data_IF_136083829945
#
_entry.id   IF_136083829945
#
_cell.length_a   1.000
_cell.length_b   1.000
_cell.length_c   1.000
_cell.angle_alpha   90.00
_cell.angle_beta   90.00
_cell.angle_gamma   90.00
#
_symmetry.space_group_name_H-M   'P 1'
#
loop_
_entity.id
_entity.type
_entity.pdbx_description
1 polymer ?
#
# COMPACT_ATOMS: atom_id res chain seq x y z
N UNK A 1 9.81 1.49 -16.59
CA UNK A 1 10.06 0.96 -15.16
C UNK A 1 11.01 2.02 -15.04
N UNK A 2 10.92 2.78 -13.47
CA UNK A 2 12.07 2.95 -12.59
C UNK A 2 11.91 2.84 -11.17
N UNK A 3 12.63 3.27 -10.29
CA UNK A 3 12.82 3.22 -8.86
C UNK A 3 11.73 3.93 -7.93
N UNK A 4 11.42 3.52 -6.65
CA UNK A 4 10.17 4.66 -6.86
C UNK A 4 10.44 5.84 -6.31
N UNK A 5 11.06 6.68 -6.18
CA UNK A 5 11.71 7.95 -5.64
C UNK A 5 11.33 8.81 -6.72
N UNK A 6 11.60 7.87 -7.97
CA UNK A 6 11.61 8.46 -9.81
C UNK A 6 10.03 8.35 -10.21
N UNK A 7 9.59 7.46 -9.53
CA UNK A 7 7.90 7.05 -9.69
C UNK A 7 7.18 7.88 -8.98
N UNK A 8 7.50 8.32 -8.05
CA UNK A 8 6.63 9.40 -7.25
C UNK A 8 6.77 10.62 -8.23
N UNK A 9 7.91 11.19 -8.51
CA UNK A 9 8.31 12.47 -8.92
C UNK A 9 7.59 12.42 -10.09
N UNK A 10 7.61 11.08 -10.68
CA UNK A 10 6.57 11.16 -12.57
C UNK A 10 5.49 11.36 -11.83
N UNK A 11 4.72 11.19 -11.36
CA UNK A 11 3.22 11.10 -10.92
C UNK A 11 2.73 12.66 -10.52
N UNK A 12 3.91 13.31 -9.57
CA UNK A 12 3.94 14.62 -9.32
C UNK A 12 3.87 15.64 -10.21
N UNK A 13 4.81 15.10 -11.59
CA UNK A 13 5.05 16.53 -12.81
C UNK A 13 3.61 16.15 -13.47
N UNK A 14 2.93 15.11 -13.54
CA UNK A 14 1.64 14.59 -14.56
C UNK A 14 0.29 15.69 -13.17
N UNK A 15 0.69 16.37 -12.25
CA UNK A 15 -0.62 16.86 -11.40
C UNK A 15 -1.23 15.58 -10.60
N UNK A 16 -0.37 14.60 -9.67
CA UNK A 16 -0.85 13.39 -9.34
C UNK A 16 0.25 13.01 -8.19
N UNK A 17 0.13 11.79 -7.28
CA UNK A 17 1.15 11.18 -6.37
C UNK A 17 1.04 9.55 -6.97
N UNK A 18 2.06 8.69 -6.25
CA UNK A 18 1.50 7.71 -6.36
C UNK A 18 0.22 7.26 -5.87
N UNK A 19 -0.38 5.95 -6.33
CA UNK A 19 -2.29 5.64 -5.78
C UNK A 19 -1.81 5.27 -4.32
N UNK A 20 -2.55 5.91 -3.69
CA UNK A 20 -2.89 5.52 -2.31
C UNK A 20 -4.71 4.90 -1.94
N UNK A 21 -5.16 4.13 -1.18
CA UNK A 21 -6.49 2.97 -1.23
C UNK A 21 -7.07 3.78 0.34
N UNK A 22 -8.40 4.46 -0.49
CA UNK A 22 -9.15 4.69 0.94
C UNK A 22 -9.73 3.69 1.72
N UNK A 23 -10.64 2.89 0.79
CA UNK A 23 -11.01 1.46 1.11
C UNK A 23 -10.61 0.35 0.51
N UNK A 24 -11.34 -0.63 0.38
CA UNK A 24 -11.16 -2.16 0.16
C UNK A 24 -11.71 -2.26 -1.30
N UNK A 25 -12.72 -1.17 -1.20
CA UNK A 25 -13.64 -1.31 -2.55
C UNK A 25 -12.95 -0.26 -3.98
N UNK A 26 -12.15 0.60 -3.13
CA UNK A 26 -10.95 0.86 -4.33
C UNK A 26 -9.78 0.30 -5.10
N UNK A 27 -9.30 -0.87 -3.73
CA UNK A 27 -8.38 -1.96 -4.25
C UNK A 27 -9.37 -2.67 -4.86
N UNK A 28 -9.95 -3.51 -4.71
CA UNK A 28 -11.17 -4.52 -5.27
C UNK A 28 -11.47 -4.22 -6.36
N UNK A 29 -11.21 -2.57 -7.30
CA UNK A 29 -11.83 -2.18 -8.41
C UNK A 29 -10.70 -2.84 -9.12
N UNK A 30 -9.60 -1.96 -8.67
CA UNK A 30 -8.37 -1.50 -9.52
C UNK A 30 -8.03 -3.18 -9.70
N UNK A 31 -7.95 -3.80 -8.93
CA UNK A 31 -7.89 -5.58 -8.91
C UNK A 31 -8.28 -6.28 -9.98
N UNK A 32 -9.79 -6.26 -10.08
CA UNK A 32 -10.44 -6.26 -11.28
C UNK A 32 -10.21 -5.72 -12.77
N UNK A 33 -10.19 -4.41 -12.68
CA UNK A 33 -9.37 -3.76 -13.84
C UNK A 33 -8.08 -4.20 -14.21
N UNK A 34 -7.10 -4.79 -13.69
CA UNK A 34 -5.63 -5.42 -13.91
C UNK A 34 -5.47 -6.55 -14.76
N UNK A 35 -6.90 -7.27 -13.84
CA UNK A 35 -7.15 -8.86 -14.43
C UNK A 35 -7.81 -9.31 -15.49
N UNK A 36 -9.00 -8.09 -15.51
CA UNK A 36 -9.70 -8.00 -17.01
C UNK A 36 -8.63 -7.10 -18.05
N UNK A 37 -7.69 -6.53 -17.61
CA UNK A 37 -6.74 -5.99 -18.74
C UNK A 37 -5.36 -6.76 -19.15
N UNK A 38 -5.17 -7.83 -18.21
CA UNK A 38 -4.66 -9.10 -18.70
C UNK A 38 -3.05 -7.97 -18.17
N UNK A 39 -3.39 -7.19 -17.09
CA UNK A 39 -1.52 -6.88 -16.81
C UNK A 39 -0.54 -8.16 -16.42
N UNK A 40 0.47 -8.08 -16.44
CA UNK A 40 2.11 -8.65 -16.18
C UNK A 40 2.81 -7.88 -15.57
N UNK A 41 2.69 -6.58 -15.23
CA UNK A 41 3.86 -5.50 -14.99
C UNK A 41 3.16 -5.61 -13.64
N UNK A 42 4.63 -5.62 -12.89
CA UNK A 42 4.48 -4.57 -11.50
C UNK A 42 4.72 -3.71 -11.36
N UNK A 43 4.17 -2.76 -10.31
CA UNK A 43 3.55 -0.92 -9.98
C UNK A 43 4.30 -1.00 -8.16
N UNK A 44 4.73 0.43 -8.74
CA UNK A 44 4.91 1.01 -7.22
C UNK A 44 3.45 1.73 -7.01
N UNK A 45 3.52 1.83 -5.88
CA UNK A 45 2.42 2.44 -4.80
C UNK A 45 2.74 3.36 -4.22
N UNK A 46 1.79 4.10 -3.65
CA UNK A 46 2.13 5.32 -2.47
C UNK A 46 2.46 4.81 -1.05
N UNK A 47 3.10 4.07 -0.82
CA UNK A 47 2.92 3.42 0.55
C UNK A 47 4.67 3.36 0.71
N UNK A 48 5.30 4.02 2.04
CA UNK A 48 6.35 3.97 2.48
C UNK A 48 6.60 4.13 4.13
N UNK A 49 7.72 3.39 4.46
CA UNK A 49 7.89 2.84 6.08
C UNK A 49 8.47 4.60 6.53
N UNK A 50 7.80 4.91 7.48
CA UNK A 50 7.84 6.57 7.90
C UNK A 50 8.42 6.12 9.63
N UNK A 51 9.98 6.60 9.60
CA UNK A 51 10.73 6.16 10.87
C UNK A 51 10.24 7.00 12.31
N UNK A 52 9.99 8.30 11.84
CA UNK A 52 9.34 9.34 12.63
C UNK A 52 8.01 8.78 13.19
N UNK A 53 6.78 7.89 12.52
CA UNK A 53 5.96 7.92 13.25
C UNK A 53 6.16 5.55 13.18
N UNK A 54 7.22 5.33 12.78
CA UNK A 54 7.40 3.76 12.96
C UNK A 54 6.33 2.96 12.27
N UNK A 55 5.76 3.00 11.39
CA UNK A 55 4.66 3.24 10.52
C UNK A 55 4.71 2.57 9.41
N UNK A 56 4.11 2.15 8.43
CA UNK A 56 3.87 2.45 7.16
C UNK A 56 3.00 3.24 7.03
N UNK A 57 3.20 4.48 5.57
CA UNK A 57 2.22 5.76 6.03
C UNK A 57 1.95 5.61 4.01
N UNK A 58 0.88 6.59 3.40
CA UNK A 58 0.75 6.92 2.06
C UNK A 58 1.34 8.10 2.21
N UNK A 59 1.95 8.39 1.24
CA UNK A 59 3.01 9.41 0.82
C UNK A 59 1.66 10.86 0.43
N UNK A 60 0.20 10.18 0.15
CA UNK A 60 -0.40 11.59 -0.31
C UNK A 60 -0.41 12.27 1.12
N UNK A 61 -0.67 11.94 2.30
CA UNK A 61 -1.62 12.47 3.24
C UNK A 61 -0.53 12.24 4.73
N UNK A 62 0.63 11.21 4.67
CA UNK A 62 0.82 10.40 5.85
C UNK A 62 0.03 9.59 6.54
N UNK A 63 -1.15 9.45 6.21
CA UNK A 63 -2.09 8.94 7.15
C UNK A 63 -1.33 7.18 6.72
N UNK A 64 -1.87 6.58 8.29
CA UNK A 64 -1.35 5.19 8.14
C UNK A 64 -1.55 4.13 7.23
N UNK A 65 -1.30 3.38 6.48
CA UNK A 65 -1.40 2.17 6.01
C UNK A 65 -2.42 1.37 6.69
N UNK A 66 -3.55 0.39 5.98
CA UNK A 66 -3.51 -0.71 6.57
C UNK A 66 -2.89 -1.87 6.70
N UNK A 67 -2.54 -2.55 7.84
CA UNK A 67 -1.73 -3.95 7.46
C UNK A 67 -2.32 -5.20 7.07
N UNK A 68 -2.12 -5.76 6.76
CA UNK A 68 -2.51 -7.02 6.76
C UNK A 68 -3.57 -7.61 5.36
N UNK A 69 -4.57 -8.37 6.07
CA UNK A 69 -5.54 -8.95 5.36
C UNK A 69 -6.86 -8.11 5.17
N UNK A 70 -6.93 -7.63 4.33
CA UNK A 70 -6.96 -8.08 2.53
C UNK A 70 -6.02 -7.79 1.70
N UNK A 71 -5.03 -6.59 2.11
CA UNK A 71 -3.90 -5.87 1.41
C UNK A 71 -2.73 -6.41 1.39
N UNK A 72 -2.42 -6.90 2.12
CA UNK A 72 -0.72 -7.56 1.88
C UNK A 72 -0.43 -8.93 1.84
N UNK A 73 0.48 -9.14 0.66
CA UNK A 73 1.13 -10.65 0.42
C UNK A 73 1.34 -11.09 1.47
N UNK A 74 0.71 -12.82 1.35
CA UNK A 74 1.61 -13.59 2.36
C UNK A 74 2.71 -14.14 1.81
N UNK A 75 3.88 -13.97 2.30
CA UNK A 75 5.18 -14.71 1.81
C UNK A 75 6.33 -15.94 2.33
N UNK A 76 6.40 -16.76 1.99
CA UNK A 76 7.24 -17.86 2.29
C UNK A 76 8.72 -17.69 2.77
N UNK A 77 8.68 -18.12 3.72
CA UNK A 77 9.98 -18.06 4.66
C UNK A 77 10.79 -19.16 5.02
N UNK A 78 11.80 -19.37 4.40
CA UNK A 78 12.96 -20.56 4.97
C UNK A 78 12.46 -21.03 6.66
N UNK A 79 12.61 -19.79 7.19
CA UNK A 79 12.54 -19.37 8.65
C UNK A 79 11.46 -20.47 9.25
N UNK A 80 11.02 -20.79 10.16
CA UNK A 80 10.16 -21.13 10.92
C UNK A 80 9.72 -19.97 12.26
N UNK A 81 8.90 -20.19 12.27
CA UNK A 81 8.02 -19.21 13.56
C UNK A 81 7.41 -20.11 14.02
N UNK A 82 7.44 -20.33 15.39
CA UNK A 82 6.27 -21.28 16.00
C UNK A 82 5.39 -20.56 16.75
N UNK A 83 4.21 -20.80 16.76
CA UNK A 83 3.06 -20.45 17.01
C UNK A 83 3.06 -20.46 18.37
N UNK A 84 2.58 -19.26 18.96
CA UNK A 84 2.67 -19.57 20.75
C UNK A 84 1.24 -19.94 20.85
N UNK A 85 0.88 -20.13 22.17
CA UNK A 85 -0.38 -20.27 22.82
C UNK A 85 -0.78 -19.18 22.49
N UNK A 86 -2.64 -19.57 22.40
CA UNK A 86 -3.70 -17.96 22.28
C UNK A 86 -3.12 -17.50 23.66
N UNK A 87 -3.26 -15.93 23.37
CA UNK A 87 -2.80 -14.57 24.50
C UNK A 87 -4.35 -14.45 24.55
N UNK A 88 -4.50 -14.58 25.82
CA UNK A 88 -6.22 -13.53 25.88
C UNK A 88 -5.97 -12.42 27.19
N UNK A 89 -5.22 -12.24 27.53
CA UNK A 89 -4.92 -10.96 28.73
C UNK A 89 -4.04 -10.23 28.15
N UNK A 90 -4.64 -8.76 27.53
CA UNK A 90 -4.17 -7.68 26.40
C UNK A 90 -3.21 -6.84 27.64
N UNK A 91 -2.81 -7.32 29.03
CA UNK A 91 -1.90 -7.09 29.93
C UNK A 91 -0.29 -7.36 30.32
N UNK A 92 -0.36 -8.56 29.40
CA UNK A 92 0.57 -9.59 29.85
C UNK A 92 1.06 -9.66 28.39
N UNK A 93 2.31 -10.14 28.91
CA UNK A 93 3.80 -10.09 27.47
C UNK A 93 2.93 -11.57 26.50
N UNK A 94 3.21 -11.67 25.60
CA UNK A 94 2.68 -12.71 24.89
C UNK A 94 3.40 -14.19 25.20
N UNK A 95 2.96 -15.29 25.67
CA UNK A 95 3.71 -16.23 25.77
C UNK A 95 4.32 -16.99 24.87
N UNK A 96 5.70 -17.36 25.27
CA UNK A 96 6.32 -18.25 24.01
C UNK A 96 5.80 -19.71 23.97
N UNK A 97 6.24 -19.92 22.55
CA UNK A 97 5.78 -21.09 21.85
C UNK A 97 6.37 -22.09 22.66
N UNK A 98 5.29 -23.33 22.88
CA UNK A 98 5.66 -24.59 23.68
C UNK A 98 7.18 -25.30 22.21
N UNK A 99 7.67 -26.32 23.06
CA UNK A 99 8.30 -27.73 22.72
C UNK A 99 7.22 -28.42 21.65
N UNK A 100 7.60 -28.29 20.24
CA UNK A 100 6.45 -29.16 19.43
C UNK A 100 5.25 -28.13 18.65
N UNK A 101 5.59 -26.75 19.17
CA UNK A 101 4.02 -25.82 18.66
C UNK A 101 4.81 -25.73 17.11
N UNK A 102 3.47 -26.03 16.78
CA UNK A 102 3.27 -25.56 15.26
C UNK A 102 3.57 -24.58 14.72
N UNK A 103 4.69 -25.13 13.68
CA UNK A 103 5.56 -24.12 13.02
C UNK A 103 4.69 -23.40 11.59
N UNK A 104 4.89 -22.44 11.79
CA UNK A 104 4.30 -20.93 10.17
C UNK A 104 5.89 -21.07 9.32
N UNK A 105 5.42 -21.16 8.39
CA UNK A 105 7.03 -20.91 7.34
C UNK A 105 6.25 -19.64 6.39
N UNK A 106 4.54 -18.99 6.54
CA UNK A 106 4.24 -18.01 5.56
C UNK A 106 4.02 -16.78 6.51
N UNK A 107 4.69 -15.66 6.54
CA UNK A 107 4.61 -14.65 7.12
C UNK A 107 3.80 -13.17 6.27
N UNK A 108 3.22 -12.49 6.45
CA UNK A 108 2.75 -11.48 5.88
C UNK A 108 3.57 -10.01 6.01
N UNK A 109 3.31 -9.39 4.80
CA UNK A 109 4.23 -8.58 4.16
C UNK A 109 3.55 -7.13 5.47
N UNK A 110 3.87 -5.89 5.16
CA UNK A 110 5.34 -5.90 5.25
C UNK A 110 5.97 -6.90 6.13
N UNK A 111 6.93 -7.12 6.03
CA UNK A 111 8.31 -7.76 6.64
C UNK A 111 9.09 -7.22 6.86
N UNK A 112 9.38 -6.09 6.56
CA UNK A 112 10.57 -5.06 6.46
C UNK A 112 9.88 -3.67 7.57
N UNK A 113 10.51 -3.09 8.72
CA UNK A 113 10.16 -1.86 9.08
C UNK A 113 11.41 -0.82 9.25
N UNK A 114 11.83 -0.35 8.15
CA UNK A 114 13.11 0.10 7.67
C UNK A 114 13.04 1.02 6.85
N UNK A 115 13.65 1.96 6.70
CA UNK A 115 13.79 3.19 5.45
C UNK A 115 14.58 2.08 4.07
N UNK A 116 14.00 2.70 3.10
CA UNK A 116 14.10 1.60 1.67
C UNK A 116 13.73 0.29 0.87
N UNK A 117 12.90 0.35 2.22
CA UNK A 117 11.57 -0.59 1.55
C UNK A 117 10.03 0.49 1.35
N UNK A 118 9.48 0.34 0.19
CA UNK A 118 8.33 0.63 -0.14
C UNK A 118 7.67 -0.11 -0.64
N UNK A 119 6.02 0.63 -0.76
CA UNK A 119 5.17 -0.40 -1.37
C UNK A 119 4.80 -0.63 -2.92
N UNK A 120 4.87 -2.13 -3.44
CA UNK A 120 4.05 -2.62 -4.61
C UNK A 120 3.35 -3.40 -4.68
N UNK A 121 2.33 -3.33 -6.22
CA UNK A 121 1.82 -4.17 -6.66
C UNK A 121 2.42 -5.34 -7.47
N UNK A 122 2.53 -6.54 -7.20
CA UNK A 122 3.73 -7.17 -8.19
C UNK A 122 2.89 -8.54 -8.81
N UNK A 123 3.04 -9.03 -9.61
CA UNK A 123 2.11 -10.02 -10.28
C UNK A 123 2.81 -11.33 -9.71
N UNK A 124 4.23 -11.78 -9.54
CA UNK A 124 4.71 -12.58 -8.27
C UNK A 124 3.40 -12.78 -7.02
N UNK A 125 2.87 -11.56 -6.39
CA UNK A 125 2.11 -11.82 -5.92
C UNK A 125 0.83 -11.39 -5.63
N UNK A 126 0.22 -11.94 -6.88
CA UNK A 126 -1.02 -11.69 -7.98
C UNK A 126 -2.03 -10.45 -6.97
N UNK A 127 -0.98 -9.09 -7.55
CA UNK A 127 -1.23 -7.51 -7.36
C UNK A 127 -1.68 -7.27 -5.34
N UNK A 128 -1.05 -8.43 -4.87
CA UNK A 128 -1.11 -8.00 -3.33
C UNK A 128 -0.57 -6.72 -3.09
N UNK A 129 -0.30 -6.21 -2.17
CA UNK A 129 0.71 -5.19 -1.92
C UNK A 129 1.85 -5.71 -1.05
N UNK A 130 2.50 -5.70 -1.15
CA UNK A 130 4.13 -6.02 -1.22
C UNK A 130 5.17 -5.19 -0.68
N UNK A 131 6.53 -5.12 0.54
CA UNK A 131 7.35 -4.50 0.74
C UNK A 131 8.45 -4.95 0.26
N UNK A 132 9.08 -3.80 -1.18
CA UNK A 132 10.12 -4.25 -2.22
C UNK A 132 11.52 -3.36 -1.64
N UNK A 133 12.73 -3.60 -2.13
CA UNK A 133 13.13 -2.38 -2.73
C UNK A 133 12.99 -1.48 -3.13
N UNK A 134 13.02 -0.36 -2.75
CA UNK A 134 12.59 0.79 -3.37
C UNK A 134 13.79 1.56 -4.45
N UNK A 135 14.91 1.20 -4.88
CA UNK A 135 15.50 1.11 -6.03
C UNK A 135 15.12 0.04 -6.96
N UNK A 136 14.33 -1.09 -6.95
CA UNK A 136 14.14 -1.81 -7.70
C UNK A 136 13.11 -1.24 -8.79
N UNK A 137 13.46 -1.39 -10.35
CA UNK A 137 12.35 -1.17 -11.31
C UNK A 137 10.97 -1.67 -11.28
N UNK A 138 10.08 -0.48 -11.26
CA UNK A 138 8.63 -1.01 -11.36
C UNK A 138 7.98 0.04 -12.24
N UNK A 139 6.67 -0.02 -12.62
CA UNK A 139 5.98 0.83 -13.05
C UNK A 139 5.17 1.85 -12.52
N UNK A 140 5.24 3.34 -12.27
CA UNK A 140 4.77 3.81 -11.35
C UNK A 140 3.25 4.10 -11.73
N UNK A 141 2.15 3.62 -10.86
CA UNK A 141 0.52 3.66 -10.97
C UNK A 141 0.57 4.89 -9.93
N UNK A 142 -0.02 5.63 -10.88
CA UNK A 142 -0.50 7.44 -10.50
C UNK A 142 -1.83 7.31 -9.94
N UNK A 143 -2.24 8.08 -9.44
CA UNK A 143 -3.74 8.75 -8.78
C UNK A 143 -3.37 10.71 -9.18
N UNK A 144 -4.29 11.13 -10.17
CA UNK A 144 -4.02 12.51 -10.44
C UNK A 144 -5.37 12.95 -9.92
N UNK A 145 -4.95 14.52 -9.42
CA UNK A 145 -5.65 15.00 -8.61
C UNK A 145 -6.88 15.50 -9.39
N UNK A 146 -8.18 15.17 -9.12
CA UNK A 146 -8.94 16.18 -9.93
C UNK A 146 -9.26 17.51 -10.08
N UNK A 147 -8.79 18.62 -10.57
CA UNK A 147 -9.47 19.71 -10.59
C UNK A 147 -10.94 20.44 -10.61
N UNK A 148 -11.30 20.31 -9.12
CA UNK A 148 -12.64 20.42 -9.12
C UNK A 148 -13.02 22.28 -9.65
N UNK A 149 -13.86 21.99 -10.56
CA UNK A 149 -14.26 23.08 -11.08
C UNK A 149 -15.38 23.64 -10.31
N UNK A 150 -15.36 24.68 -9.78
CA UNK A 150 -15.96 25.78 -8.82
C UNK A 150 -16.83 25.91 -9.85
N UNK A 151 -17.97 25.44 -9.39
CA UNK A 151 -19.48 25.60 -10.03
C UNK A 151 -19.70 27.11 -9.61
N UNK A 152 -19.09 28.36 -10.44
CA UNK A 152 -19.64 29.56 -10.01
C UNK A 152 -21.02 30.01 -10.22
N UNK A 153 -21.72 30.40 -9.32
CA UNK A 153 -23.20 30.72 -9.49
C UNK A 153 -23.64 31.93 -10.81
N UNK A 154 -24.55 31.20 -11.33
CA UNK A 154 -24.82 31.94 -12.07
C UNK A 154 -25.14 33.19 -11.57
N UNK A 155 -24.57 35.05 -12.11
CA UNK A 155 -24.75 36.15 -12.03
C UNK A 155 -26.53 36.28 -13.07
N UNK A 156 -27.53 36.82 -11.78
CA UNK A 156 -28.50 37.08 -12.07
C UNK A 156 -29.15 38.33 -13.10
N UNK A 157 -29.45 38.39 -14.18
CA UNK A 157 -29.52 39.77 -15.03
C UNK A 157 -29.95 40.56 -14.62
N UNK A 158 -29.03 41.58 -13.93
CA UNK A 158 -29.95 42.95 -13.41
C UNK A 158 -30.83 43.29 -14.42
N UNK A 159 -32.23 43.42 -13.79
CA UNK A 159 -33.35 44.05 -14.72
C UNK A 159 -33.46 45.53 -14.36
N UNK A 160 -32.42 46.47 -15.35
CA UNK A 160 -32.93 47.90 -14.84
C UNK A 160 -33.23 48.88 -15.99
N UNK A 161 -34.01 49.55 -16.14
CA UNK A 161 -35.33 50.00 -15.32
C UNK A 161 -36.33 49.89 -16.20
#
# INVERSE_FOLDING_TARGET
QVSWPEARVFCRSIYGDLVKFDDFADFGHLLQYMKASMLTTDYWIGGRFDLDTNAWSWTVDDSPMPLGSPYWAVRHSTSCTPRPPPHTDPYSNPPAALPGATCYRNTQAPTNRQEGWCSALTYEHFYYISDENCQEAKSPLCMLEVEVEDNQPEREPTLNP
#
